data_IF_908913441121
#
_entry.id   IF_908913441121
#
_cell.length_a   1.000
_cell.length_b   1.000
_cell.length_c   1.000
_cell.angle_alpha   90.00
_cell.angle_beta   90.00
_cell.angle_gamma   90.00
#
_symmetry.space_group_name_H-M   'P 1'
#
loop_
_entity.id
_entity.type
_entity.pdbx_description
1 polymer ?
#
# COMPACT_ATOMS: atom_id res chain seq x y z
N UNK A 1 -2.62 64.85 -9.82
CA UNK A 1 -1.15 63.90 -9.76
C UNK A 1 -0.49 62.69 -8.74
N UNK A 2 -1.27 61.25 -8.81
CA UNK A 2 -1.22 60.10 -9.12
C UNK A 2 -0.04 59.80 -7.90
N UNK A 3 -0.39 58.60 -7.09
CA UNK A 3 0.13 57.76 -6.94
C UNK A 3 1.09 57.44 -5.40
N UNK A 4 0.41 57.00 -4.42
CA UNK A 4 -0.31 55.50 -4.25
C UNK A 4 1.01 54.52 -4.62
N UNK A 5 1.14 53.84 -3.37
CA UNK A 5 1.70 52.29 -2.63
C UNK A 5 1.67 52.06 -1.54
N UNK A 6 1.01 50.75 -1.41
CA UNK A 6 0.61 50.08 -0.25
C UNK A 6 1.40 49.53 -0.26
N UNK A 7 2.60 49.22 0.37
CA UNK A 7 3.67 47.99 0.56
C UNK A 7 2.95 46.62 1.36
N UNK A 8 2.13 45.86 1.12
CA UNK A 8 1.88 44.54 2.08
C UNK A 8 3.38 43.39 1.88
N UNK A 9 3.57 43.45 2.58
CA UNK A 9 4.73 42.05 2.79
C UNK A 9 4.00 41.11 2.54
N UNK A 10 3.66 40.25 2.29
CA UNK A 10 3.58 39.14 2.11
C UNK A 10 4.35 37.95 1.99
N UNK A 11 4.81 36.98 2.92
CA UNK A 11 6.08 35.94 3.31
C UNK A 11 5.83 35.09 4.21
N UNK A 12 4.86 34.29 3.99
CA UNK A 12 4.27 33.00 4.59
C UNK A 12 3.34 32.09 3.48
N UNK A 13 4.18 31.26 2.58
CA UNK A 13 3.45 30.24 1.88
C UNK A 13 4.35 28.80 1.71
N UNK A 14 5.59 29.03 2.39
CA UNK A 14 6.09 28.06 2.15
C UNK A 14 6.81 26.86 3.45
N UNK A 15 5.77 27.28 4.98
CA UNK A 15 5.85 26.51 6.04
C UNK A 15 4.90 25.89 6.40
N UNK A 16 3.54 25.53 4.85
CA UNK A 16 2.55 24.92 5.39
C UNK A 16 2.40 23.27 4.79
N UNK A 17 3.41 23.13 3.85
CA UNK A 17 3.18 22.08 2.65
C UNK A 17 4.27 20.88 4.01
N UNK A 18 5.17 21.36 4.54
CA UNK A 18 6.07 20.05 5.64
C UNK A 18 5.11 19.76 6.82
N UNK A 19 4.36 20.87 7.47
CA UNK A 19 3.22 20.51 8.70
C UNK A 19 2.12 19.47 8.41
N UNK A 20 1.55 19.90 6.57
CA UNK A 20 0.35 19.36 6.52
C UNK A 20 0.60 17.48 6.18
N UNK A 21 1.98 17.53 5.17
CA UNK A 21 2.48 16.19 5.53
C UNK A 21 2.67 15.30 6.64
N UNK A 22 3.68 15.51 7.63
CA UNK A 22 3.57 15.20 8.95
C UNK A 22 1.94 14.73 9.57
N UNK A 23 0.95 15.68 9.48
CA UNK A 23 -0.18 15.70 9.79
C UNK A 23 -0.67 14.37 9.91
N UNK A 24 -0.70 14.74 7.93
CA UNK A 24 -1.28 13.53 7.29
C UNK A 24 -0.83 11.81 7.69
N UNK A 25 0.27 12.34 7.70
CA UNK A 25 1.20 10.83 8.25
C UNK A 25 0.56 10.17 9.97
N UNK A 26 0.83 11.11 10.77
CA UNK A 26 0.28 10.76 12.12
C UNK A 26 -1.39 10.38 12.05
N UNK A 27 -2.36 11.27 11.27
CA UNK A 27 -3.67 10.74 11.43
C UNK A 27 -4.07 9.00 10.67
N UNK A 28 -3.37 8.90 9.50
CA UNK A 28 -3.56 7.51 8.40
C UNK A 28 -2.44 6.42 10.19
N UNK A 29 -1.18 6.96 10.38
CA UNK A 29 -0.28 6.06 11.96
C UNK A 29 -1.98 6.15 12.77
N UNK A 30 -2.44 6.56 13.34
CA UNK A 30 -3.32 6.70 14.70
C UNK A 30 -4.82 5.29 14.21
N UNK A 31 -5.31 5.85 12.82
CA UNK A 31 -5.61 5.19 11.81
C UNK A 31 -5.78 3.52 11.83
N UNK A 32 -4.29 3.10 11.25
CA UNK A 32 -3.61 2.30 11.81
C UNK A 32 -3.52 1.32 12.98
N UNK A 33 -3.28 1.92 13.97
CA UNK A 33 -2.91 1.84 14.86
C UNK A 33 -4.58 1.11 15.71
N UNK A 34 -5.50 1.73 15.30
CA UNK A 34 -6.81 1.31 16.06
C UNK A 34 -7.50 0.24 14.83
N UNK A 35 -6.85 0.31 13.42
CA UNK A 35 -7.28 -0.94 12.66
C UNK A 35 -6.80 -2.21 13.07
N UNK A 36 -5.07 -1.90 13.55
CA UNK A 36 -4.82 -3.18 14.23
C UNK A 36 -5.16 -3.54 15.20
N UNK A 37 -5.81 -2.78 15.98
CA UNK A 37 -6.91 -3.44 17.64
C UNK A 37 -7.88 -4.56 16.58
N UNK A 38 -8.63 -3.83 15.79
CA UNK A 38 -9.73 -4.46 15.74
C UNK A 38 -9.53 -5.81 14.56
N UNK A 39 -8.17 -5.86 14.13
CA UNK A 39 -7.57 -7.19 13.39
C UNK A 39 -7.07 -8.03 14.72
N UNK A 40 -7.00 -7.64 15.48
CA UNK A 40 -6.80 -8.87 16.93
C UNK A 40 -7.86 -9.20 17.07
N UNK A 41 -9.20 -8.63 17.07
CA UNK A 41 -10.95 -8.94 17.63
C UNK A 41 -11.22 -9.82 16.62
N UNK A 42 -10.47 -9.63 15.02
CA UNK A 42 -11.48 -10.65 14.39
C UNK A 42 -10.74 -11.60 13.99
N UNK A 43 -9.51 -11.73 14.86
CA UNK A 43 -8.37 -12.79 15.08
C UNK A 43 -8.69 -13.75 16.05
N UNK A 44 -9.43 -12.85 16.91
CA UNK A 44 -9.89 -14.27 18.15
C UNK A 44 -11.22 -14.98 17.44
N UNK A 45 -12.16 -13.87 17.01
CA UNK A 45 -13.28 -14.63 16.01
C UNK A 45 -13.34 -15.76 15.28
N UNK A 46 -11.92 -15.48 14.20
CA UNK A 46 -11.92 -16.90 13.56
C UNK A 46 -11.19 -17.56 13.88
N UNK A 47 -10.57 -17.26 15.06
CA UNK A 47 -10.18 -18.68 15.79
C UNK A 47 -11.06 -19.38 16.59
N UNK A 48 -12.18 -18.60 17.19
CA UNK A 48 -13.18 -19.15 18.14
C UNK A 48 -14.16 -19.87 17.04
N UNK A 49 -14.61 -19.31 15.72
CA UNK A 49 -15.41 -19.96 14.65
C UNK A 49 -14.97 -20.96 13.68
N UNK A 50 -13.09 -21.12 13.90
CA UNK A 50 -12.49 -22.27 13.51
C UNK A 50 -12.47 -23.77 14.65
N UNK A 51 -12.52 -23.33 16.06
CA UNK A 51 -12.41 -24.10 17.09
C UNK A 51 -14.13 -24.71 17.16
N UNK A 52 -15.29 -24.32 16.58
CA UNK A 52 -16.71 -24.28 16.97
C UNK A 52 -17.03 -24.75 15.77
N UNK A 53 -16.45 -25.21 14.64
CA UNK A 53 -17.10 -25.17 13.54
C UNK A 53 -19.05 -26.26 12.97
N UNK A 54 -18.70 -27.07 14.06
CA UNK A 54 -19.97 -27.69 14.32
C UNK A 54 -21.60 -26.96 15.04
N UNK A 55 -21.06 -26.51 15.59
CA UNK A 55 -22.01 -25.39 15.86
C UNK A 55 -22.02 -24.12 15.59
N UNK A 56 -21.27 -23.64 14.40
CA UNK A 56 -21.62 -22.74 13.05
C UNK A 56 -21.94 -23.05 12.18
N UNK A 57 -23.27 -21.89 11.84
CA UNK A 57 -23.92 -22.24 10.48
C UNK A 57 -23.21 -21.66 9.19
N UNK A 58 -23.25 -21.85 8.09
CA UNK A 58 -22.40 -21.59 7.15
C UNK A 58 -22.64 -20.28 7.07
N UNK A 59 -23.80 -19.91 6.96
CA UNK A 59 -24.84 -18.21 7.28
C UNK A 59 -23.73 -17.36 7.96
N UNK A 60 -23.11 -17.89 9.63
CA UNK A 60 -22.37 -16.84 10.10
C UNK A 60 -20.73 -16.77 9.85
N UNK A 61 -20.69 -18.10 8.84
CA UNK A 61 -19.43 -18.32 8.68
C UNK A 61 -19.05 -16.71 7.66
N UNK A 62 -19.68 -17.18 6.53
CA UNK A 62 -19.85 -15.95 5.45
C UNK A 62 -20.29 -14.52 6.06
N UNK A 63 -21.07 -14.60 7.06
CA UNK A 63 -21.04 -13.05 7.43
C UNK A 63 -19.63 -12.79 8.18
N UNK A 64 -19.16 -13.26 8.85
CA UNK A 64 -17.93 -13.15 9.61
C UNK A 64 -16.99 -13.04 8.23
N UNK A 65 -16.69 -13.64 7.47
CA UNK A 65 -16.31 -13.83 6.18
C UNK A 65 -15.98 -12.01 5.31
N UNK A 66 -17.27 -11.85 4.81
CA UNK A 66 -17.84 -10.90 4.59
C UNK A 66 -17.32 -8.73 5.66
N UNK A 67 -17.28 -9.23 6.98
CA UNK A 67 -17.48 -8.65 7.54
C UNK A 67 -15.56 -7.97 7.83
N UNK A 68 -14.48 -9.32 7.54
CA UNK A 68 -13.01 -8.66 7.73
C UNK A 68 -13.07 -8.79 5.93
N UNK A 69 -13.49 -8.80 5.01
CA UNK A 69 -13.09 -8.63 3.95
C UNK A 69 -13.54 -7.39 3.74
N UNK A 70 -14.67 -6.66 3.97
CA UNK A 70 -15.22 -5.11 4.56
C UNK A 70 -13.69 -4.21 5.41
N UNK A 71 -13.35 -5.14 6.28
CA UNK A 71 -12.48 -4.79 7.10
C UNK A 71 -10.91 -3.98 5.85
N UNK A 72 -10.62 -5.16 5.59
CA UNK A 72 -9.50 -4.92 4.79
C UNK A 72 -9.70 -3.69 3.59
N UNK A 73 -10.74 -3.81 3.36
CA UNK A 73 -10.94 -2.79 2.42
C UNK A 73 -11.45 -1.86 2.43
N UNK A 74 -11.93 -1.16 3.59
CA UNK A 74 -11.51 0.20 4.68
C UNK A 74 -9.94 0.77 4.61
N UNK A 75 -8.94 -0.43 5.08
CA UNK A 75 -7.81 -0.56 5.20
C UNK A 75 -7.04 0.30 3.61
N UNK A 76 -7.16 0.12 2.66
CA UNK A 76 -7.18 0.39 1.11
C UNK A 76 -7.69 1.30 0.88
N UNK A 77 -8.74 1.62 1.58
CA UNK A 77 -9.74 3.20 0.79
C UNK A 77 -8.68 4.14 1.53
N UNK A 78 -8.72 4.23 2.45
CA UNK A 78 -8.06 4.95 3.66
C UNK A 78 -6.30 4.94 3.41
N UNK A 79 -5.92 3.59 2.63
CA UNK A 79 -4.55 4.05 2.07
C UNK A 79 -4.70 5.10 0.84
N UNK A 80 -5.13 4.35 -0.02
CA UNK A 80 -5.59 5.48 -0.98
C UNK A 80 -5.61 7.36 -0.79
N UNK A 81 -6.13 7.40 0.24
CA UNK A 81 -5.96 8.87 0.43
C UNK A 81 -4.56 9.63 1.07
N UNK A 82 -4.33 8.41 1.69
CA UNK A 82 -2.66 8.86 2.11
C UNK A 82 -1.71 8.96 0.91
N UNK A 83 -2.16 7.51 -0.11
CA UNK A 83 -1.33 7.86 -0.78
C UNK A 83 -0.91 9.42 -2.64
N UNK A 84 -2.38 9.23 -2.41
CA UNK A 84 -2.38 10.78 -3.23
C UNK A 84 -2.36 11.85 -2.81
N UNK A 85 -2.02 11.84 -1.52
CA UNK A 85 -1.55 12.95 -0.36
C UNK A 85 0.17 12.84 -0.61
N UNK A 86 0.59 11.66 -0.18
CA UNK A 86 1.82 11.92 -0.50
C UNK A 86 2.50 9.94 -0.36
N UNK A 87 3.04 9.45 -1.67
CA UNK A 87 2.86 8.39 -2.27
C UNK A 87 4.67 7.93 -1.34
N UNK A 88 4.76 8.32 -1.06
CA UNK A 88 6.34 8.10 -0.40
C UNK A 88 6.23 7.63 0.56
N UNK A 89 5.47 8.18 1.59
CA UNK A 89 4.38 7.77 3.15
C UNK A 89 4.56 6.25 3.17
N UNK A 90 3.58 6.02 2.10
CA UNK A 90 3.86 4.17 2.09
C UNK A 90 4.20 3.42 1.34
N UNK A 91 5.48 3.72 -0.03
CA UNK A 91 6.72 3.13 0.17
C UNK A 91 7.61 2.85 1.43
N UNK A 92 7.73 3.86 2.23
CA UNK A 92 8.40 4.24 3.72
C UNK A 92 7.82 4.65 5.10
N UNK A 93 6.46 3.79 5.12
CA UNK A 93 5.79 4.09 6.12
C UNK A 93 6.60 3.81 7.49
N UNK A 94 5.90 5.07 8.26
CA UNK A 94 6.77 5.37 9.75
C UNK A 94 6.09 4.47 10.44
N UNK A 95 4.72 3.88 10.26
CA UNK A 95 3.81 3.44 11.01
C UNK A 95 4.19 1.59 11.54
N UNK A 96 5.14 1.35 10.00
CA UNK A 96 5.69 -0.60 10.11
C UNK A 96 6.70 -0.72 10.89
N UNK A 97 7.04 -1.83 11.69
CA UNK A 97 8.06 -2.30 12.08
C UNK A 97 9.96 -2.18 10.79
N UNK A 98 10.79 -2.20 11.38
CA UNK A 98 11.60 -2.64 10.15
C UNK A 98 11.28 -3.90 9.57
N UNK A 99 10.63 -4.91 10.56
CA UNK A 99 10.25 -6.35 10.21
C UNK A 99 9.34 -6.34 8.93
N UNK A 100 8.35 -5.79 9.45
CA UNK A 100 7.21 -5.82 8.40
C UNK A 100 7.78 -5.03 6.98
N UNK A 101 8.34 -3.56 7.26
CA UNK A 101 9.06 -3.16 6.10
C UNK A 101 9.64 -4.25 5.12
N UNK A 102 10.38 -5.12 5.63
CA UNK A 102 10.92 -6.17 4.70
C UNK A 102 10.14 -6.67 3.84
N UNK A 103 8.93 -7.25 4.32
CA UNK A 103 8.06 -8.09 3.13
C UNK A 103 7.03 -7.31 2.75
N UNK A 104 7.72 -5.60 2.35
CA UNK A 104 6.59 -5.16 1.58
C UNK A 104 7.03 -5.05 -0.04
N UNK A 105 6.07 -5.25 -1.35
CA UNK A 105 6.44 -5.88 -2.85
C UNK A 105 5.31 -4.55 -2.52
N UNK A 106 5.60 -3.02 -3.05
CA UNK A 106 4.93 -1.66 -3.69
C UNK A 106 3.66 -1.69 -2.75
N UNK A 107 4.39 -1.14 -1.79
CA UNK A 107 4.12 -0.18 -0.36
C UNK A 107 2.65 -1.15 0.25
N UNK A 108 2.77 -2.65 0.31
CA UNK A 108 2.26 -3.62 1.14
C UNK A 108 2.55 -5.02 0.53
N UNK A 109 1.40 -5.95 1.50
CA UNK A 109 2.27 -7.01 0.81
C UNK A 109 2.10 -7.88 -0.86
N UNK A 110 2.85 -8.71 -1.09
CA UNK A 110 3.08 -9.25 -2.15
C UNK A 110 1.41 -10.23 -2.34
N UNK A 111 0.65 -10.46 -3.39
CA UNK A 111 -0.68 -10.94 -3.75
C UNK A 111 -0.23 -12.47 -3.85
N UNK A 112 0.50 -13.07 -4.45
CA UNK A 112 1.29 -14.15 -4.41
C UNK A 112 0.89 -14.72 -2.91
N UNK A 113 1.21 -14.23 -1.85
CA UNK A 113 1.62 -14.73 -0.89
C UNK A 113 -0.04 -15.42 -0.27
N UNK A 114 -1.18 -14.58 -0.55
CA UNK A 114 -2.47 -15.46 -0.61
C UNK A 114 -2.41 -17.38 -0.83
N UNK A 115 -1.78 -17.36 -1.73
CA UNK A 115 -1.74 -18.40 -2.10
C UNK A 115 -0.88 -19.51 -1.39
N UNK A 116 0.19 -19.14 -1.00
CA UNK A 116 0.97 -19.81 -0.15
C UNK A 116 0.18 -19.69 1.38
N UNK A 117 -0.51 -19.51 2.03
CA UNK A 117 -1.33 -18.93 3.20
C UNK A 117 -2.81 -20.13 3.09
N UNK A 118 -3.15 -20.14 2.09
CA UNK A 118 -4.21 -21.21 1.52
C UNK A 118 -3.76 -22.51 1.50
N UNK A 119 -2.48 -22.81 0.94
CA UNK A 119 -2.02 -24.10 0.72
C UNK A 119 -1.16 -24.72 2.61
N UNK A 120 -1.01 -23.70 3.36
CA UNK A 120 -0.54 -24.12 4.31
C UNK A 120 -1.25 -24.10 5.60
N UNK A 121 -2.20 -23.72 5.34
CA UNK A 121 -3.65 -23.65 6.43
C UNK A 121 -4.70 -23.88 6.21
N UNK A 122 -5.06 -24.60 4.65
CA UNK A 122 -6.20 -25.76 4.50
C UNK A 122 -5.69 -27.15 3.87
N UNK A 123 -5.92 -28.27 4.46
CA UNK A 123 -5.29 -29.40 4.21
C UNK A 123 -6.78 -30.17 3.50
N UNK A 124 -8.38 -29.92 3.62
CA UNK A 124 -9.12 -30.26 2.72
C UNK A 124 -9.59 -29.87 1.12
N UNK A 125 -9.01 -29.52 0.58
CA UNK A 125 -8.88 -28.66 -0.58
C UNK A 125 -9.27 -30.12 -1.70
N UNK A 126 -10.25 -30.05 -2.69
CA UNK A 126 -10.91 -30.48 -3.42
C UNK A 126 -10.01 -30.18 -5.00
N UNK A 127 -10.12 -31.38 -5.53
CA UNK A 127 -9.59 -31.15 -6.44
C UNK A 127 -9.11 -29.42 -7.61
N UNK A 128 -10.97 -29.40 -8.05
CA UNK A 128 -11.46 -28.50 -8.85
C UNK A 128 -11.45 -27.28 -7.62
N UNK A 129 -11.01 -26.98 -6.50
CA UNK A 129 -10.60 -25.93 -6.01
C UNK A 129 -9.05 -25.89 -5.96
N UNK A 130 -7.89 -26.85 -5.77
CA UNK A 130 -6.80 -26.95 -6.31
C UNK A 130 -6.46 -26.57 -7.81
N UNK A 131 -7.33 -26.78 -8.75
CA UNK A 131 -7.04 -26.65 -10.10
C UNK A 131 -7.64 -24.87 -10.85
N UNK A 132 -8.28 -24.64 -9.73
CA UNK A 132 -9.20 -23.09 -9.80
C UNK A 132 -8.19 -22.21 -9.23
N UNK A 133 -7.77 -22.27 -8.10
CA UNK A 133 -6.05 -21.52 -7.41
C UNK A 133 -5.62 -21.54 -8.09
N UNK A 134 -4.85 -22.70 -8.24
CA UNK A 134 -3.59 -22.96 -9.31
C UNK A 134 -3.61 -21.66 -11.08
N UNK A 135 -4.47 -21.61 -11.11
CA UNK A 135 -5.21 -20.95 -12.23
C UNK A 135 -5.49 -19.44 -11.78
N UNK A 136 -5.53 -19.05 -10.90
CA UNK A 136 -5.65 -17.82 -10.54
C UNK A 136 -4.26 -17.36 -9.53
N UNK A 137 -3.69 -18.01 -9.48
CA UNK A 137 -2.18 -18.11 -9.48
C UNK A 137 -1.39 -17.38 -10.35
N UNK A 138 -1.53 -18.38 -11.24
CA UNK A 138 -0.89 -17.71 -12.48
C UNK A 138 -1.51 -16.43 -13.06
N UNK A 139 -2.55 -16.04 -12.85
CA UNK A 139 -2.95 -14.99 -13.27
C UNK A 139 -2.38 -13.68 -12.44
N UNK A 140 -2.81 -13.97 -11.28
CA UNK A 140 -2.20 -12.78 -9.92
C UNK A 140 -0.30 -12.75 -10.20
N UNK A 141 -0.07 -13.87 -10.05
CA UNK A 141 1.41 -14.11 -10.75
C UNK A 141 1.89 -12.98 -12.12
N UNK A 142 0.95 -13.22 -13.20
CA UNK A 142 1.26 -12.02 -14.14
C UNK A 142 1.28 -10.53 -14.12
N UNK A 143 -0.15 -10.79 -13.44
CA UNK A 143 -0.51 -9.08 -13.02
C UNK A 143 0.99 -8.80 -12.42
N UNK A 144 1.29 -9.45 -10.75
CA UNK A 144 2.64 -8.67 -10.26
C UNK A 144 3.64 -8.40 -11.47
N UNK A 145 3.83 -9.43 -12.09
CA UNK A 145 5.33 -9.25 -13.08
C UNK A 145 5.08 -7.90 -13.84
N UNK A 146 3.61 -7.65 -15.00
CA UNK A 146 3.80 -6.07 -15.37
C UNK A 146 3.47 -5.33 -14.46
N UNK A 147 3.34 -5.18 -12.78
CA UNK A 147 3.34 -4.05 -11.88
C UNK A 147 4.89 -3.76 -11.45
N UNK A 148 5.90 -5.11 -11.76
CA UNK A 148 7.03 -5.06 -11.49
C UNK A 148 7.52 -4.03 -12.69
N UNK A 149 7.72 -4.45 -13.63
CA UNK A 149 7.99 -3.69 -14.75
C UNK A 149 7.18 -2.41 -14.81
N UNK A 150 6.09 -2.07 -14.93
CA UNK A 150 5.62 -0.33 -14.76
C UNK A 150 6.46 0.52 -13.57
N UNK A 151 6.64 -0.52 -13.02
CA UNK A 151 7.54 0.33 -11.19
C UNK A 151 8.95 0.54 -11.94
N UNK A 152 9.63 -0.17 -12.52
CA UNK A 152 10.89 -0.23 -13.15
C UNK A 152 10.77 0.95 -14.38
N UNK A 153 9.85 1.02 -15.08
CA UNK A 153 9.76 1.74 -16.09
C UNK A 153 9.80 3.16 -15.86
N UNK A 154 9.17 3.39 -14.48
CA UNK A 154 9.11 5.16 -13.45
C UNK A 154 10.49 5.04 -13.14
N UNK A 155 11.29 3.93 -12.43
CA UNK A 155 12.32 4.50 -11.46
C UNK A 155 13.56 4.73 -12.58
N UNK A 156 13.27 4.03 -14.47
CA UNK A 156 14.40 4.27 -15.09
C UNK A 156 13.52 5.50 -15.78
N UNK A 157 12.82 6.34 -15.64
CA UNK A 157 12.80 7.41 -16.41
C UNK A 157 13.13 8.94 -15.34
N UNK A 158 13.52 8.30 -14.38
CA UNK A 158 14.59 9.64 -13.40
C UNK A 158 15.32 9.00 -12.74
N UNK A 159 15.88 8.04 -13.52
CA UNK A 159 17.25 7.93 -13.29
C UNK A 159 18.69 7.61 -13.74
N UNK A 160 17.79 8.15 -15.29
CA UNK A 160 18.85 9.09 -16.40
C UNK A 160 19.40 10.30 -16.56
N UNK A 161 17.98 11.31 -15.83
CA UNK A 161 18.43 12.44 -16.19
C UNK A 161 18.43 13.66 -15.35
N UNK A 162 17.69 13.39 -14.27
CA UNK A 162 17.73 14.67 -12.83
C UNK A 162 19.13 14.09 -11.94
N UNK A 163 19.18 13.13 -11.66
CA UNK A 163 20.54 12.66 -10.80
C UNK A 163 21.95 12.77 -11.78
N UNK A 164 22.15 12.75 -12.58
CA UNK A 164 23.41 13.45 -13.63
C UNK A 164 23.26 14.90 -13.82
N UNK A 165 22.12 15.41 -13.60
CA UNK A 165 21.78 17.12 -13.41
C UNK A 165 22.24 17.62 -12.16
N UNK A 166 22.24 16.81 -11.28
CA UNK A 166 22.05 17.43 -9.55
C UNK A 166 23.58 16.69 -9.54
N UNK A 167 24.55 15.83 -9.90
CA UNK A 167 25.52 15.96 -10.06
C UNK A 167 26.19 16.35 -10.69
N UNK A 168 25.66 17.14 -11.70
CA UNK A 168 26.50 18.46 -12.78
C UNK A 168 26.51 19.10 -12.30
N UNK A 169 25.46 20.09 -11.27
CA UNK A 169 25.24 21.02 -10.36
C UNK A 169 25.67 21.11 -9.50
N UNK A 170 25.66 19.99 -8.45
CA UNK A 170 27.33 19.73 -7.79
C UNK A 170 28.24 20.12 -7.77
N UNK A 171 28.82 20.06 -9.54
CA UNK A 171 30.71 20.21 -9.67
C UNK A 171 31.26 21.48 -10.30
N UNK A 172 29.51 22.34 -10.36
CA UNK A 172 30.45 23.84 -11.36
C UNK A 172 29.43 24.55 -10.07
N UNK A 173 30.57 25.10 -9.22
CA UNK A 173 30.65 26.34 -8.76
C UNK A 173 31.59 27.29 -10.06
N UNK A 174 31.02 27.39 -10.96
CA UNK A 174 31.68 28.07 -12.16
C UNK A 174 30.71 29.96 -12.40
N UNK A 175 31.50 30.90 -11.67
CA UNK A 175 30.87 32.20 -12.02
C UNK A 175 30.70 32.68 -13.49
N UNK A 176 29.54 33.08 -13.83
CA UNK A 176 29.32 34.01 -14.96
C UNK A 176 27.56 34.03 -14.67
N UNK A 177 27.36 35.49 -14.38
CA UNK A 177 25.77 35.83 -14.27
C UNK A 177 24.82 35.49 -15.89
N UNK A 178 24.23 35.29 -16.17
CA UNK A 178 23.54 36.04 -17.26
C UNK A 178 22.12 34.90 -17.24
N UNK A 179 20.71 35.06 -17.30
CA UNK A 179 19.45 34.37 -17.45
C UNK A 179 18.98 33.37 -17.04
N UNK A 180 18.23 33.20 -15.76
CA UNK A 180 18.02 32.01 -14.83
C UNK A 180 17.04 32.22 -14.64
N UNK A 181 15.64 32.08 -15.26
CA UNK A 181 14.54 31.83 -15.46
C UNK A 181 13.68 30.38 -15.55
N UNK A 182 14.58 29.67 -16.39
CA UNK A 182 13.86 28.51 -16.98
C UNK A 182 13.63 26.85 -16.41
N UNK A 183 15.12 26.97 -15.48
CA UNK A 183 15.72 25.69 -14.46
C UNK A 183 14.74 25.32 -13.16
N UNK A 184 13.59 25.86 -12.87
CA UNK A 184 12.71 25.09 -11.59
C UNK A 184 11.76 24.53 -12.37
N UNK A 185 10.75 24.72 -13.11
CA UNK A 185 9.92 24.40 -13.74
C UNK A 185 9.97 22.97 -14.04
N UNK A 186 11.19 22.61 -15.08
CA UNK A 186 11.59 21.84 -15.15
C UNK A 186 11.47 20.16 -14.27
N UNK A 187 11.88 20.58 -13.37
CA UNK A 187 12.56 19.34 -11.82
C UNK A 187 11.09 18.90 -11.02
N UNK A 188 9.96 20.29 -10.98
CA UNK A 188 8.83 19.87 -10.26
C UNK A 188 7.76 19.43 -11.52
N UNK A 189 7.92 19.71 -12.79
CA UNK A 189 7.16 19.06 -13.50
C UNK A 189 7.58 17.29 -13.66
N UNK A 190 8.92 16.52 -13.43
CA UNK A 190 9.74 15.52 -13.28
C UNK A 190 9.25 15.27 -12.25
N UNK A 191 8.93 15.44 -11.30
CA UNK A 191 8.42 14.95 -9.44
C UNK A 191 7.35 14.59 -9.23
N UNK A 192 6.05 15.41 -10.30
CA UNK A 192 4.74 15.42 -10.27
C UNK A 192 4.62 14.22 -10.49
N UNK A 193 5.35 13.77 -12.36
CA UNK A 193 4.89 12.67 -13.27
C UNK A 193 5.59 11.64 -12.43
N UNK A 194 6.81 11.55 -11.32
CA UNK A 194 7.35 10.33 -10.44
C UNK A 194 6.29 9.76 -9.19
N UNK A 195 5.47 11.13 -8.34
CA UNK A 195 4.32 10.72 -7.60
C UNK A 195 3.18 10.58 -8.44
N UNK A 196 2.52 10.91 -9.77
CA UNK A 196 1.59 10.16 -10.14
C UNK A 196 2.35 8.95 -10.89
N UNK A 197 3.04 8.41 -11.29
CA UNK A 197 3.47 7.26 -11.95
C UNK A 197 3.11 6.07 -10.33
N UNK A 198 4.09 6.28 -9.66
CA UNK A 198 3.84 5.70 -8.10
C UNK A 198 2.64 5.59 -7.36
N UNK A 199 1.50 6.93 -7.08
CA UNK A 199 0.19 6.87 -6.87
C UNK A 199 -0.39 5.58 -7.74
N UNK A 200 -0.53 5.97 -9.32
CA UNK A 200 -1.08 4.67 -10.39
C UNK A 200 -0.55 3.42 -9.94
N UNK A 201 0.60 2.95 -9.64
CA UNK A 201 0.89 1.74 -9.53
C UNK A 201 0.79 1.02 -7.61
N UNK A 202 0.73 1.90 -7.37
CA UNK A 202 0.27 1.35 -5.82
C UNK A 202 -1.18 1.43 -5.75
N UNK A 203 -1.71 1.82 -6.74
CA UNK A 203 -3.72 1.77 -6.67
C UNK A 203 -3.47 0.46 -7.05
N UNK A 204 -2.88 -0.01 -8.17
CA UNK A 204 -3.08 -0.90 -9.26
C UNK A 204 -2.85 -2.07 -8.25
N UNK A 205 -1.59 -2.04 -7.29
CA UNK A 205 -1.45 -3.10 -6.44
C UNK A 205 -2.10 -3.55 -5.13
N UNK A 206 -2.66 -2.58 -4.94
CA UNK A 206 -3.78 -2.17 -3.92
C UNK A 206 -5.21 -2.96 -4.54
N UNK A 207 -5.45 -2.81 -5.70
CA UNK A 207 -6.82 -3.38 -6.09
C UNK A 207 -5.94 -4.82 -6.32
N UNK A 208 -5.29 -5.05 -6.86
CA UNK A 208 -5.06 -6.59 -6.75
C UNK A 208 -4.75 -7.19 -6.01
N UNK A 209 -4.13 -7.02 -4.75
CA UNK A 209 -4.36 -7.54 -3.45
C UNK A 209 -6.04 -7.66 -3.09
N UNK A 210 -6.81 -6.76 -3.06
CA UNK A 210 -8.36 -6.88 -2.79
C UNK A 210 -8.68 -7.72 -3.69
N UNK A 211 -8.52 -8.00 -4.72
CA UNK A 211 -9.15 -8.52 -6.02
C UNK A 211 -8.50 -10.43 -5.62
N UNK A 212 -7.44 -10.63 -5.35
CA UNK A 212 -6.92 -11.91 -5.34
C UNK A 212 -7.34 -12.03 -3.95
N UNK A 213 -7.64 -11.44 -2.94
CA UNK A 213 -8.14 -12.07 -1.43
C UNK A 213 -9.37 -12.14 -1.73
N UNK A 214 -10.36 -11.75 -2.62
CA UNK A 214 -11.89 -12.23 -3.06
C UNK A 214 -11.95 -13.36 -3.43
N UNK A 215 -11.22 -13.30 -4.59
CA UNK A 215 -11.27 -14.26 -5.67
C UNK A 215 -10.71 -15.76 -4.77
N UNK A 216 -9.99 -15.67 -4.22
CA UNK A 216 -9.85 -17.05 -3.27
C UNK A 216 -10.93 -17.27 -2.71
N UNK A 217 -11.37 -16.33 -1.56
CA UNK A 217 -12.31 -16.35 -0.83
C UNK A 217 -13.63 -16.85 -1.67
N UNK A 218 -13.88 -16.75 -2.56
CA UNK A 218 -15.21 -17.37 -3.42
C UNK A 218 -14.57 -18.50 -4.15
N UNK A 219 -13.70 -19.01 -4.54
CA UNK A 219 -13.24 -20.52 -4.59
C UNK A 219 -13.12 -21.17 -3.64
N UNK A 220 -12.98 -20.82 -2.18
CA UNK A 220 -13.08 -21.42 -0.79
C UNK A 220 -14.33 -21.92 0.01
N UNK A 221 -14.86 -22.69 0.54
CA UNK A 221 -16.05 -23.03 1.27
C UNK A 221 -15.88 -22.16 3.00
N UNK A 222 -16.97 -21.55 2.81
CA UNK A 222 -16.63 -20.48 4.28
C UNK A 222 -16.03 -20.73 5.28
N UNK A 223 -15.90 -22.30 6.04
CA UNK A 223 -14.72 -22.54 6.68
C UNK A 223 -13.58 -22.29 6.15
N UNK A 224 -12.98 -23.12 5.14
CA UNK A 224 -11.62 -22.26 4.91
C UNK A 224 -11.44 -21.29 4.27
N UNK A 225 -12.59 -20.17 4.17
CA UNK A 225 -12.09 -18.89 4.06
C UNK A 225 -11.84 -18.08 5.63
N UNK A 226 -12.60 -18.91 6.66
CA UNK A 226 -11.91 -18.63 7.92
C UNK A 226 -10.31 -19.34 8.27
N UNK A 227 -10.29 -20.18 7.78
CA UNK A 227 -9.19 -21.24 7.87
C UNK A 227 -7.75 -20.23 7.37
N UNK A 228 -7.92 -19.60 6.29
CA UNK A 228 -7.06 -18.57 5.44
C UNK A 228 -7.06 -17.38 6.01
N UNK A 229 -8.20 -16.76 6.31
CA UNK A 229 -8.11 -15.66 6.73
C UNK A 229 -7.33 -15.50 8.36
N UNK A 230 -7.78 -16.47 8.98
CA UNK A 230 -7.09 -16.49 10.09
C UNK A 230 -5.47 -16.66 10.29
N UNK A 231 -5.16 -17.75 9.35
CA UNK A 231 -3.44 -17.28 8.59
C UNK A 231 -3.17 -16.50 8.52
N UNK A 232 -3.57 -15.69 7.41
CA UNK A 232 -3.40 -14.07 6.93
C UNK A 232 -2.70 -13.71 8.72
N UNK A 233 -4.58 -13.29 9.20
CA UNK A 233 -4.52 -12.16 10.19
C UNK A 233 -3.47 -12.86 11.48
N UNK A 234 -2.82 -13.75 11.81
CA UNK A 234 -1.72 -14.02 12.56
C UNK A 234 -0.78 -14.02 12.04
N UNK A 235 -0.25 -13.80 10.93
CA UNK A 235 1.01 -13.56 9.60
C UNK A 235 1.04 -11.77 10.33
N UNK A 236 -0.06 -11.38 9.80
CA UNK A 236 0.04 -10.12 10.23
C UNK A 236 0.60 -9.18 11.57
N UNK A 237 -0.12 -9.85 12.08
CA UNK A 237 0.38 -9.62 14.28
C UNK A 237 1.74 -10.52 14.34
N UNK A 238 1.81 -11.47 13.98
CA UNK A 238 3.34 -11.77 14.76
C UNK A 238 4.35 -11.08 13.98
N UNK A 239 4.35 -10.98 12.66
CA UNK A 239 5.47 -9.87 11.28
C UNK A 239 6.12 -8.21 12.88
N UNK A 240 4.40 -7.99 12.95
CA UNK A 240 4.71 -6.75 13.69
C UNK A 240 4.85 -6.81 15.37
N UNK A 241 4.77 -8.19 15.82
CA UNK A 241 4.55 -8.83 17.45
C UNK A 241 6.47 -8.90 17.53
N UNK A 242 7.18 -9.06 16.34
CA UNK A 242 8.66 -9.95 16.31
C UNK A 242 9.85 -8.80 15.83
N UNK A 243 8.47 -8.06 15.35
CA UNK A 243 9.64 -6.48 14.87
C UNK A 243 9.89 -5.27 16.00
N UNK A 244 8.78 -5.41 17.27
CA UNK A 244 8.84 -4.86 18.64
C UNK A 244 9.47 -5.09 19.27
#
# INVERSE_FOLDING_TARGET
MSKGFKGTSSTDDNNNNNNNNNGNGVLFKNFFEGWLVRQEHYLDELICANQNFDESSDDDLRELVSRILAHYQQYYEEKSKITERNVFLVFFPPWFTSLEQAFLWIAGFKPGLAFRLVTNSIDDLSEDQIQTLNRLMRETKSQERSLNDELAKIQESIGAPPLLEIARCGGRRSVHGGEQEEEDSNSDSAMAALKSGLEAVVTAADRLRMSTALKVTDVLESAQSVKFLAAAAQLQLRLRSWGL
#
